data_IF_685376248522
#
_entry.id   IF_685376248522
#
_cell.length_a   1.000
_cell.length_b   1.000
_cell.length_c   1.000
_cell.angle_alpha   90.00
_cell.angle_beta   90.00
_cell.angle_gamma   90.00
#
_symmetry.space_group_name_H-M   'P 1'
#
loop_
_entity.id
_entity.type
_entity.pdbx_description
1 polymer ?
#
# COMPACT_ATOMS: atom_id res chain seq x y z
N UNK A 1 -34.87 18.83 21.44
CA UNK A 1 -36.34 17.44 21.84
C UNK A 1 -35.65 16.46 20.48
N UNK A 2 -34.88 15.47 20.69
CA UNK A 2 -33.87 15.05 21.41
C UNK A 2 -32.62 14.48 20.74
N UNK A 3 -31.49 14.97 20.88
CA UNK A 3 -30.19 14.24 20.26
C UNK A 3 -29.89 13.48 20.91
N UNK A 4 -30.39 12.32 20.68
CA UNK A 4 -30.35 11.11 21.67
C UNK A 4 -29.57 9.96 20.82
N UNK A 5 -28.05 10.46 20.16
CA UNK A 5 -27.85 9.34 19.73
C UNK A 5 -27.62 8.04 20.51
N UNK A 6 -27.49 6.89 19.87
CA UNK A 6 -28.16 5.85 20.83
C UNK A 6 -26.62 5.77 21.51
N UNK A 7 -26.83 4.81 22.90
CA UNK A 7 -25.77 4.55 23.45
C UNK A 7 -24.48 3.22 22.35
N UNK A 8 -24.78 2.92 21.67
CA UNK A 8 -24.47 1.98 20.82
C UNK A 8 -23.50 2.54 19.79
N UNK A 9 -23.73 3.92 19.18
CA UNK A 9 -23.32 4.44 18.39
C UNK A 9 -21.88 5.13 18.78
N UNK A 10 -21.69 5.50 20.35
CA UNK A 10 -20.67 5.94 20.78
C UNK A 10 -19.97 4.64 20.78
N UNK A 11 -20.48 3.59 20.84
CA UNK A 11 -18.92 2.19 20.73
C UNK A 11 -18.57 2.53 19.75
N UNK A 12 -19.02 2.81 18.22
CA UNK A 12 -18.10 2.36 17.61
C UNK A 12 -17.43 3.54 17.27
N UNK A 13 -17.45 4.68 17.68
CA UNK A 13 -16.36 5.83 18.41
C UNK A 13 -15.36 5.02 18.95
N UNK A 14 -15.33 4.35 19.77
CA UNK A 14 -14.05 2.91 20.65
C UNK A 14 -13.74 2.58 20.23
N UNK A 15 -14.07 1.51 19.03
CA UNK A 15 -13.72 0.93 17.73
C UNK A 15 -11.78 1.05 17.73
N UNK A 16 -11.68 0.61 18.48
CA UNK A 16 -9.80 0.81 17.67
C UNK A 16 -9.57 0.77 16.40
N UNK A 17 -8.34 2.01 16.30
CA UNK A 17 -8.20 2.65 15.11
C UNK A 17 -7.98 1.18 14.28
N UNK A 18 -8.43 1.10 13.07
CA UNK A 18 -8.43 -0.03 12.46
C UNK A 18 -7.07 0.35 12.09
N UNK A 19 -6.33 -0.73 12.40
CA UNK A 19 -4.63 -0.50 12.10
C UNK A 19 -5.17 -1.33 10.63
N UNK A 20 -5.71 -1.08 9.45
CA UNK A 20 -5.78 -1.00 8.33
C UNK A 20 -4.09 -1.73 7.56
N UNK A 21 -3.67 -1.93 7.07
CA UNK A 21 -2.69 -2.53 6.10
C UNK A 21 -2.80 -1.27 4.69
N UNK A 22 -1.74 -0.85 4.48
CA UNK A 22 -2.11 0.35 3.40
C UNK A 22 -1.34 -0.81 2.45
N UNK A 23 -1.95 -0.86 1.21
CA UNK A 23 -1.58 -1.40 0.27
C UNK A 23 -0.61 -0.53 -1.23
N UNK A 24 -0.13 -1.06 -1.79
CA UNK A 24 0.60 0.08 -2.37
C UNK A 24 0.87 -1.37 -3.95
N UNK A 25 0.55 -0.44 -4.73
CA UNK A 25 0.59 -1.46 -6.59
C UNK A 25 1.44 -0.78 -7.00
N UNK A 26 2.60 -1.27 -7.30
CA UNK A 26 3.63 -0.59 -8.70
C UNK A 26 4.12 -1.37 -10.10
N UNK A 27 4.21 -1.12 -10.71
CA UNK A 27 4.30 -1.88 -11.87
C UNK A 27 6.02 -1.41 -12.32
N UNK A 28 7.17 -2.66 -12.29
CA UNK A 28 8.58 -2.20 -12.38
C UNK A 28 8.57 -2.34 -13.65
N UNK A 29 9.72 -1.79 -14.03
CA UNK A 29 10.27 -2.40 -15.39
C UNK A 29 10.91 -3.29 -15.77
N UNK A 30 11.95 -3.43 -14.80
CA UNK A 30 12.94 -4.54 -14.60
C UNK A 30 12.96 -5.01 -13.41
N UNK A 31 14.28 -6.13 -13.55
CA UNK A 31 14.18 -6.55 -11.98
C UNK A 31 15.54 -6.07 -11.14
N UNK A 32 15.65 -5.38 -11.69
CA UNK A 32 16.67 -4.25 -10.42
C UNK A 32 15.75 -3.88 -9.97
N UNK A 33 14.82 -2.99 -10.58
CA UNK A 33 13.86 -1.98 -10.16
C UNK A 33 13.10 -2.74 -8.63
N UNK A 34 13.12 -3.73 -9.02
CA UNK A 34 12.24 -4.54 -7.84
C UNK A 34 12.99 -4.99 -6.94
N UNK A 35 14.04 -5.78 -6.80
CA UNK A 35 15.22 -5.61 -5.92
C UNK A 35 15.75 -4.09 -5.21
N UNK A 36 15.71 -2.61 -5.42
CA UNK A 36 15.67 -1.46 -5.41
C UNK A 36 14.85 -1.29 -4.45
N UNK A 37 13.84 -1.87 -4.99
CA UNK A 37 12.05 -1.60 -4.17
C UNK A 37 12.22 -2.14 -3.39
N UNK A 38 12.55 -3.60 -3.09
CA UNK A 38 12.81 -4.51 -1.60
C UNK A 38 13.43 -3.90 -0.89
N UNK A 39 14.41 -3.45 -1.52
CA UNK A 39 15.65 -3.03 0.17
C UNK A 39 15.71 -1.80 0.20
N UNK A 40 14.80 -0.51 -0.50
CA UNK A 40 14.38 0.71 0.09
C UNK A 40 12.71 0.26 0.94
N UNK A 41 12.20 -0.60 0.70
CA UNK A 41 11.22 -0.84 1.71
C UNK A 41 11.70 -1.58 2.92
N UNK A 42 12.77 -2.36 2.98
CA UNK A 42 13.29 -3.39 4.06
C UNK A 42 13.94 -2.11 4.79
N UNK A 43 14.87 -1.11 4.29
CA UNK A 43 15.52 0.32 4.86
C UNK A 43 14.14 0.74 5.95
N UNK A 44 12.91 1.03 5.44
CA UNK A 44 11.97 1.80 6.29
C UNK A 44 11.57 0.66 7.14
N UNK A 45 10.94 -0.22 6.95
CA UNK A 45 9.97 -1.27 7.67
C UNK A 45 10.62 -2.20 8.18
N UNK A 46 12.03 -2.56 7.78
CA UNK A 46 12.86 -3.24 8.37
C UNK A 46 12.41 -4.54 8.34
N UNK A 47 13.04 -5.93 8.60
CA UNK A 47 13.19 -6.77 7.87
C UNK A 47 11.59 -7.58 7.87
N UNK A 48 10.99 -7.89 6.57
CA UNK A 48 10.04 -8.65 6.24
C UNK A 48 9.89 -9.83 6.66
N UNK A 49 10.45 -10.79 6.94
CA UNK A 49 10.58 -11.73 7.66
C UNK A 49 10.00 -12.00 9.22
N UNK A 50 10.04 -10.82 9.95
CA UNK A 50 9.32 -11.00 11.43
C UNK A 50 8.06 -10.55 11.53
N UNK A 51 7.63 -10.87 12.69
CA UNK A 51 6.20 -10.39 13.03
C UNK A 51 5.83 -9.37 12.58
N UNK A 52 4.55 -8.64 11.86
CA UNK A 52 4.10 -6.79 12.21
C UNK A 52 4.71 -6.31 11.27
N UNK A 53 6.25 -6.94 10.21
CA UNK A 53 6.48 -6.06 9.48
C UNK A 53 5.96 -6.04 7.64
N UNK A 54 4.84 -6.31 7.80
CA UNK A 54 3.96 -6.36 6.01
C UNK A 54 3.90 -7.43 5.37
N UNK A 55 3.80 -6.93 4.05
CA UNK A 55 3.82 -8.20 3.44
C UNK A 55 4.50 -7.73 1.88
N UNK A 56 5.30 -7.74 1.17
CA UNK A 56 5.69 -7.67 -0.24
C UNK A 56 5.39 -8.87 -1.02
N UNK A 57 5.26 -9.25 -2.00
CA UNK A 57 4.88 -9.70 -3.56
C UNK A 57 5.50 -9.28 -4.42
N UNK A 58 5.83 -9.92 -5.40
CA UNK A 58 6.34 -9.73 -6.86
C UNK A 58 5.31 -10.99 -7.50
N UNK A 59 4.93 -10.11 -8.51
CA UNK A 59 3.73 -11.31 -9.11
C UNK A 59 4.30 -10.86 -10.80
N UNK A 60 4.46 -11.77 -11.92
CA UNK A 60 4.96 -11.23 -13.38
C UNK A 60 4.12 -10.52 -14.12
N UNK A 61 3.89 -9.45 -14.55
CA UNK A 61 3.09 -9.09 -15.29
C UNK A 61 3.33 -9.53 -16.72
N UNK A 62 2.70 -10.01 -17.24
CA UNK A 62 2.58 -10.77 -18.89
C UNK A 62 2.31 -9.36 -19.78
N UNK A 63 1.43 -8.40 -19.36
CA UNK A 63 0.62 -7.26 -20.14
C UNK A 63 0.45 -6.42 -19.52
N UNK A 64 0.23 -4.84 -19.46
CA UNK A 64 -0.04 -3.63 -19.42
C UNK A 64 -0.45 -2.81 -20.17
N UNK A 65 -1.53 -2.53 -20.50
CA UNK A 65 -1.63 -1.36 -20.83
C UNK A 65 -1.68 0.36 -20.51
N UNK A 66 -1.64 1.37 -20.95
CA UNK A 66 -1.68 2.88 -20.63
C UNK A 66 -0.55 3.37 -19.67
N UNK A 67 0.55 2.38 -19.84
CA UNK A 67 2.08 2.99 -19.05
C UNK A 67 2.60 3.91 -19.62
N UNK A 68 2.75 4.30 -20.46
CA UNK A 68 3.77 5.60 -21.28
C UNK A 68 2.91 6.41 -21.50
N UNK A 69 3.67 7.63 -21.29
CA UNK A 69 2.83 8.60 -21.08
C UNK A 69 3.30 9.50 -22.45
N UNK A 70 2.73 9.65 -23.36
CA UNK A 70 2.85 10.08 -24.70
C UNK A 70 2.75 11.68 -24.87
N UNK A 71 2.87 12.19 -23.24
CA UNK A 71 2.58 13.75 -23.27
C UNK A 71 4.40 14.24 -22.62
N UNK A 72 5.28 13.93 -23.03
CA UNK A 72 6.65 14.08 -22.31
C UNK A 72 7.82 14.28 -23.57
N UNK A 73 7.27 14.28 -25.22
CA UNK A 73 7.97 14.84 -26.06
C UNK A 73 7.91 16.03 -26.00
N UNK A 74 8.39 16.70 -24.80
CA UNK A 74 8.87 18.56 -25.40
C UNK A 74 10.29 18.07 -25.86
N UNK A 75 10.51 18.54 -27.15
CA UNK A 75 12.20 18.98 -27.59
C UNK A 75 13.13 19.11 -26.91
#
# INVERSE_FOLDING_TARGET
MADRVPVFSRFATLGVSERFNRMIFVILKTEEQVDGAIDVIQEVVGDLNQPETGVVCVLPVARALGLDDKTGSRD
#
